data_IF_362368858260
#
_entry.id   IF_362368858260
#
_cell.length_a   1.000
_cell.length_b   1.000
_cell.length_c   1.000
_cell.angle_alpha   90.00
_cell.angle_beta   90.00
_cell.angle_gamma   90.00
#
_symmetry.space_group_name_H-M   'P 1'
#
loop_
_entity.id
_entity.type
_entity.pdbx_description
1 polymer ?
#
# COMPACT_ATOMS: atom_id res chain seq x y z
N UNK A 1 -16.74 -12.92 -3.27
CA UNK A 1 -16.09 -12.31 -4.67
C UNK A 1 -14.81 -11.20 -4.57
N UNK A 2 -13.65 -12.03 -4.14
CA UNK A 2 -12.44 -11.03 -3.93
C UNK A 2 -11.67 -10.77 -5.07
N UNK A 3 -12.50 -10.26 -5.45
CA UNK A 3 -11.62 -9.54 -7.46
C UNK A 3 -10.76 -8.78 -6.98
N UNK A 4 -9.53 -9.47 -7.54
CA UNK A 4 -8.24 -9.00 -7.35
C UNK A 4 -8.29 -7.74 -8.65
N UNK A 5 -7.29 -6.62 -8.31
CA UNK A 5 -6.77 -5.80 -9.03
C UNK A 5 -5.65 -6.44 -9.77
N UNK A 6 -5.35 -5.49 -11.42
CA UNK A 6 -3.92 -5.37 -11.55
C UNK A 6 -3.41 -3.78 -11.54
N UNK A 7 -1.96 -4.13 -11.09
CA UNK A 7 -1.07 -3.49 -11.31
C UNK A 7 -0.42 -3.08 -12.38
N UNK A 8 -0.63 -2.80 -13.26
CA UNK A 8 0.90 -2.28 -14.50
C UNK A 8 1.63 -1.96 -14.45
N UNK A 9 2.29 -0.98 -13.42
CA UNK A 9 3.64 -0.68 -12.61
C UNK A 9 4.38 -1.84 -12.15
N UNK A 10 3.59 -2.67 -11.36
CA UNK A 10 4.05 -3.70 -10.93
C UNK A 10 4.14 -5.53 -11.39
N UNK A 11 3.37 -5.42 -12.96
CA UNK A 11 2.87 -6.25 -13.81
C UNK A 11 2.43 -7.46 -13.07
N UNK A 12 1.65 -6.79 -11.97
CA UNK A 12 1.26 -8.08 -10.86
C UNK A 12 -0.38 -7.72 -10.32
N UNK A 13 -1.00 -8.80 -10.10
CA UNK A 13 -2.68 -8.94 -9.54
C UNK A 13 -2.47 -8.30 -8.26
N UNK A 14 -3.04 -7.55 -7.34
CA UNK A 14 -3.27 -6.76 -6.42
C UNK A 14 -4.77 -6.92 -5.47
N UNK A 15 -4.56 -6.50 -4.16
CA UNK A 15 -5.84 -6.96 -3.29
C UNK A 15 -6.86 -5.54 -3.80
N UNK A 16 -7.78 -5.56 -4.03
CA UNK A 16 -9.24 -4.56 -4.23
C UNK A 16 -8.48 -3.69 -3.43
N UNK A 17 -8.02 -3.23 -2.42
CA UNK A 17 -8.11 -2.15 -1.47
C UNK A 17 -6.36 -1.69 -1.38
N UNK A 18 -5.71 -1.96 -2.36
CA UNK A 18 -4.44 -1.85 -2.64
C UNK A 18 -4.17 -1.10 -3.59
N UNK A 19 -2.87 -0.24 -3.10
CA UNK A 19 -2.58 0.95 -4.53
C UNK A 19 -0.77 0.81 -4.81
N UNK A 20 -0.93 1.81 -5.92
CA UNK A 20 1.08 1.67 -6.06
C UNK A 20 1.71 2.57 -5.57
N UNK A 21 2.30 2.73 -4.90
CA UNK A 21 2.93 3.83 -4.26
C UNK A 21 4.19 4.34 -5.37
N UNK A 22 4.15 6.12 -5.95
CA UNK A 22 5.24 5.99 -6.55
C UNK A 22 6.50 5.89 -6.12
N UNK A 23 6.62 6.79 -4.65
CA UNK A 23 7.49 7.10 -4.09
C UNK A 23 8.64 5.80 -3.44
N UNK A 24 7.82 4.38 -2.99
CA UNK A 24 8.63 3.34 -2.67
C UNK A 24 8.47 2.16 -3.67
N UNK A 25 7.84 2.75 -4.97
CA UNK A 25 7.72 1.53 -6.24
C UNK A 25 7.27 0.54 -6.06
N UNK A 26 6.18 0.15 -5.21
CA UNK A 26 5.70 -0.95 -4.83
C UNK A 26 3.97 -0.45 -4.37
N UNK A 27 3.50 -1.78 -4.86
CA UNK A 27 2.02 -1.62 -4.33
C UNK A 27 2.43 -1.88 -2.60
N UNK A 28 1.01 -1.57 -2.34
CA UNK A 28 0.83 -1.75 -0.47
C UNK A 28 -0.58 -2.05 -0.33
N UNK A 29 -0.91 -3.00 0.09
CA UNK A 29 -2.37 -3.45 0.38
C UNK A 29 -3.43 -2.26 1.66
N UNK A 30 -4.35 -2.51 1.63
CA UNK A 30 -4.91 -1.12 2.11
C UNK A 30 -4.61 0.05 2.61
N UNK A 31 -3.67 0.50 1.42
CA UNK A 31 -2.67 1.73 1.75
C UNK A 31 -3.67 3.08 1.78
N UNK A 32 -2.94 3.69 2.88
CA UNK A 32 -3.60 4.78 3.40
C UNK A 32 -2.92 6.06 2.73
N UNK A 33 -1.22 6.39 3.15
CA UNK A 33 -0.05 7.66 2.53
C UNK A 33 1.03 7.00 2.63
N UNK A 34 1.59 7.60 1.99
CA UNK A 34 2.92 7.31 1.98
C UNK A 34 3.57 8.50 3.02
N UNK A 35 4.13 8.29 4.26
CA UNK A 35 4.52 8.91 5.03
C UNK A 35 5.69 9.66 4.78
N UNK A 36 6.46 10.92 4.79
CA UNK A 36 7.30 11.39 4.27
C UNK A 36 8.32 11.16 5.71
N UNK A 37 7.52 11.16 6.50
CA UNK A 37 8.30 11.51 8.10
C UNK A 37 9.13 9.92 8.90
N UNK A 38 8.00 8.98 7.98
CA UNK A 38 8.73 7.47 8.09
C UNK A 38 9.77 6.70 7.53
N UNK A 39 9.47 7.74 6.17
CA UNK A 39 9.95 7.57 4.63
C UNK A 39 9.50 6.16 4.27
N UNK A 40 8.43 5.50 4.56
CA UNK A 40 7.63 4.43 4.47
C UNK A 40 6.11 4.61 3.87
N UNK A 41 5.08 3.64 3.95
CA UNK A 41 4.00 3.75 3.52
C UNK A 41 3.34 2.95 4.64
N UNK A 42 2.22 3.60 4.90
CA UNK A 42 1.30 3.16 6.27
C UNK A 42 0.32 2.78 5.23
N UNK A 43 0.02 1.97 5.32
CA UNK A 43 -1.29 0.79 5.28
C UNK A 43 -1.25 -0.49 5.80
N UNK A 44 -2.28 -1.26 5.45
CA UNK A 44 -3.38 -2.17 6.20
C UNK A 44 -2.16 -3.20 7.80
N UNK A 45 -0.66 -3.43 6.86
CA UNK A 45 0.51 -4.74 7.74
C UNK A 45 0.59 -3.38 9.00
N UNK A 46 0.48 -2.50 8.72
CA UNK A 46 1.89 -0.90 9.94
C UNK A 46 0.22 -0.36 10.41
N UNK A 47 -0.69 0.18 9.74
CA UNK A 47 -1.56 1.36 10.34
C UNK A 47 -1.31 1.41 11.83
N UNK A 48 -2.03 0.13 12.38
CA UNK A 48 -1.87 -0.20 14.31
C UNK A 48 -0.71 0.27 14.69
N UNK A 49 0.65 0.10 14.22
CA UNK A 49 1.89 0.54 14.89
C UNK A 49 1.87 1.83 14.41
N UNK A 50 1.40 2.43 13.26
CA UNK A 50 1.47 4.07 12.98
C UNK A 50 0.53 4.62 14.01
N UNK A 51 -0.38 3.94 14.49
CA UNK A 51 -1.55 5.14 15.45
C UNK A 51 -1.05 4.81 17.02
N UNK A 52 -0.03 3.85 16.97
CA UNK A 52 0.45 3.81 18.35
C UNK A 52 2.02 4.83 18.83
N UNK A 53 2.17 5.64 17.58
CA UNK A 53 3.05 6.38 17.59
C UNK A 53 2.85 8.13 17.56
#
# INVERSE_FOLDING_TARGET
DDAALYCGRCDASVGRRAKHCRDCDKCVDDFDHHCKWLNNCVGGRNYGAFLAL
#
